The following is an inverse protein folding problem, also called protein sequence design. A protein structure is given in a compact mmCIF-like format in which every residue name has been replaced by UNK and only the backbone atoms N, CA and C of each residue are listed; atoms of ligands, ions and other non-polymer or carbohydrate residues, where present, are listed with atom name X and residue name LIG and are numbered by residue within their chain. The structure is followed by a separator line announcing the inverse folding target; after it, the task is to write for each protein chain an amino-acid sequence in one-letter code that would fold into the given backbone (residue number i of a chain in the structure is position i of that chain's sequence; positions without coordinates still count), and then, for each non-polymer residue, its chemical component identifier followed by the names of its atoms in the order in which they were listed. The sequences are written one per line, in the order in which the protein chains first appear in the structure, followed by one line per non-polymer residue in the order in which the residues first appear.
data_IF_470813882664
#
_entry.id   IF_470813882664
#
_cell.length_a   1.000
_cell.length_b   1.000
_cell.length_c   1.000
_cell.angle_alpha   90.00
_cell.angle_beta   90.00
_cell.angle_gamma   90.00
#
_symmetry.space_group_name_H-M   'P 1'
#
loop_
_entity.id
_entity.type
_entity.pdbx_description
1 polymer ?
#
# COMPACT_ATOMS: atom_id res chain seq x y z
N UNK A 1 -20.09 -7.10 -11.95
CA UNK A 1 -19.06 -8.17 -12.49
C UNK A 1 -17.46 -8.21 -11.92
N UNK A 2 -17.31 -8.82 -11.14
CA UNK A 2 -16.20 -8.32 -10.77
C UNK A 2 -14.80 -9.18 -11.67
N UNK A 3 -13.72 -8.01 -12.72
CA UNK A 3 -13.10 -8.56 -13.61
C UNK A 3 -11.93 -9.17 -12.89
N UNK A 4 -11.88 -10.30 -13.39
CA UNK A 4 -10.50 -11.00 -13.04
C UNK A 4 -9.31 -10.60 -13.94
N UNK A 5 -8.44 -9.86 -13.39
CA UNK A 5 -7.37 -10.03 -14.42
C UNK A 5 -6.03 -10.56 -14.35
N UNK A 6 -6.18 -11.61 -13.66
CA UNK A 6 -5.59 -12.57 -12.90
C UNK A 6 -5.55 -13.89 -14.66
N UNK A 7 -3.97 -14.04 -15.02
CA UNK A 7 -4.36 -15.23 -16.06
C UNK A 7 -4.50 -16.94 -15.04
N UNK A 8 -4.86 -17.84 -15.86
CA UNK A 8 -5.25 -19.24 -15.11
C UNK A 8 -3.39 -20.27 -14.79
N UNK A 9 -3.33 -20.20 -13.77
CA UNK A 9 -1.77 -21.31 -13.43
C UNK A 9 -2.24 -22.21 -13.65
N UNK A 10 -3.23 -23.04 -14.14
CA UNK A 10 -3.73 -24.52 -14.28
C UNK A 10 -2.63 -24.99 -15.40
N UNK A 11 -1.76 -24.64 -16.26
CA UNK A 11 -0.71 -24.96 -17.16
C UNK A 11 0.68 -25.54 -16.40
N UNK A 12 0.95 -24.39 -15.78
CA UNK A 12 2.02 -24.73 -14.96
C UNK A 12 1.62 -25.48 -13.93
N UNK A 13 0.87 -25.64 -13.27
CA UNK A 13 0.76 -26.21 -11.94
C UNK A 13 0.45 -28.20 -12.47
N UNK A 14 0.72 -27.93 -13.58
CA UNK A 14 0.33 -29.42 -14.88
C UNK A 14 1.80 -29.87 -15.05
N UNK A 15 2.73 -28.70 -15.33
CA UNK A 15 3.91 -29.31 -15.72
C UNK A 15 4.15 -28.84 -16.98
N UNK A 16 2.85 -28.11 -17.08
CA UNK A 16 3.48 -27.29 -18.69
C UNK A 16 5.07 -26.27 -18.46
N UNK A 17 5.56 -26.19 -19.69
CA UNK A 17 6.94 -25.30 -19.78
C UNK A 17 5.89 -23.72 -20.25
N UNK A 18 4.86 -23.78 -20.94
CA UNK A 18 4.28 -22.45 -21.40
C UNK A 18 4.10 -21.43 -21.05
N UNK A 19 4.13 -20.20 -20.93
CA UNK A 19 4.61 -18.79 -20.06
C UNK A 19 3.40 -18.94 -19.75
N UNK A 20 2.59 -18.73 -18.67
CA UNK A 20 1.57 -17.74 -18.34
C UNK A 20 1.23 -16.15 -18.71
N UNK A 21 2.39 -15.50 -18.82
CA UNK A 21 2.24 -14.27 -19.31
C UNK A 21 3.12 -14.19 -20.46
N UNK A 22 2.81 -13.83 -21.71
CA UNK A 22 3.67 -13.26 -22.82
C UNK A 22 4.36 -12.42 -22.52
N UNK A 23 5.65 -11.94 -23.29
CA UNK A 23 6.14 -10.99 -23.60
C UNK A 23 5.94 -9.87 -23.43
N UNK A 24 4.23 -9.92 -24.39
CA UNK A 24 3.80 -8.50 -24.32
C UNK A 24 2.29 -7.79 -23.57
N UNK A 25 2.22 -9.46 -22.64
CA UNK A 25 1.24 -8.74 -21.42
C UNK A 25 2.06 -7.61 -20.41
N UNK A 26 1.30 -7.20 -19.56
CA UNK A 26 1.37 -5.94 -18.72
C UNK A 26 0.69 -6.30 -17.24
N UNK A 27 1.79 -6.53 -16.30
CA UNK A 27 0.79 -7.12 -15.14
C UNK A 27 1.49 -5.98 -13.83
N UNK A 28 0.55 -4.94 -14.02
CA UNK A 28 0.24 -3.75 -12.72
C UNK A 28 0.35 -3.82 -11.20
N UNK A 29 0.82 -3.40 -10.09
CA UNK A 29 0.88 -3.91 -9.09
C UNK A 29 0.28 -2.37 -8.37
N UNK A 30 -0.41 -2.47 -7.13
CA UNK A 30 -0.76 -1.31 -6.29
C UNK A 30 -0.42 -2.00 -4.87
N UNK A 31 0.27 -1.47 -4.07
CA UNK A 31 0.70 -0.98 -3.08
C UNK A 31 1.09 -0.52 -2.11
N UNK A 32 0.08 0.03 -0.90
CA UNK A 32 -0.21 1.59 -0.18
C UNK A 32 0.58 2.22 -0.68
N UNK A 33 0.18 2.81 -2.03
CA UNK A 33 0.28 4.05 -2.75
C UNK A 33 1.67 3.48 -3.29
N UNK A 34 2.56 2.69 -3.57
CA UNK A 34 3.50 2.15 -4.25
C UNK A 34 3.26 1.25 -5.30
N UNK A 35 3.45 1.60 -7.11
CA UNK A 35 3.35 1.03 -8.00
C UNK A 35 4.11 0.54 -8.90
N UNK A 36 4.29 -0.82 -9.44
CA UNK A 36 4.91 -1.63 -10.10
C UNK A 36 4.23 -1.79 -11.44
N UNK A 37 4.56 -2.27 -12.95
CA UNK A 37 4.83 -2.56 -13.89
C UNK A 37 5.59 -3.75 -14.08
N UNK A 38 4.89 -5.10 -14.38
CA UNK A 38 5.67 -5.75 -15.10
C UNK A 38 5.43 -5.79 -16.84
N UNK A 39 6.81 -5.99 -17.56
CA UNK A 39 6.26 -6.52 -19.18
C UNK A 39 7.64 -7.06 -19.95
N UNK A 40 7.32 -8.56 -19.92
CA UNK A 40 8.81 -8.80 -20.65
C UNK A 40 9.72 -9.62 -19.61
N UNK A 41 10.85 -9.27 -19.60
CA UNK A 41 12.17 -8.95 -18.97
C UNK A 41 12.08 -7.68 -18.11
N UNK A 42 11.15 -6.86 -18.70
CA UNK A 42 11.40 -5.25 -17.68
C UNK A 42 10.08 -5.41 -16.62
N UNK A 43 11.03 -4.41 -15.58
CA UNK A 43 10.14 -3.88 -14.24
C UNK A 43 10.13 -2.53 -14.37
N UNK A 44 9.30 -1.58 -14.32
CA UNK A 44 9.18 -0.29 -13.73
C UNK A 44 8.60 0.07 -12.16
N UNK A 45 9.24 0.50 -11.08
CA UNK A 45 8.99 0.70 -9.96
C UNK A 45 8.76 1.82 -9.51
N UNK A 46 7.86 2.50 -9.00
CA UNK A 46 7.88 3.72 -8.27
C UNK A 46 7.57 3.62 -6.33
N UNK A 47 8.71 3.53 -6.09
CA UNK A 47 8.02 3.33 -4.28
C UNK A 47 8.24 4.61 -3.52
N UNK A 48 7.17 4.82 -2.83
CA UNK A 48 7.01 6.21 -1.90
C UNK A 48 7.96 6.26 -0.86
N UNK A 49 7.93 7.45 -0.15
CA UNK A 49 9.00 7.68 1.32
C UNK A 49 7.79 7.16 2.03
N UNK A 50 8.54 6.46 3.19
CA UNK A 50 9.86 6.61 3.55
C UNK A 50 11.23 5.45 2.76
N UNK A 51 10.40 4.35 2.05
CA UNK A 51 10.63 3.56 1.54
C UNK A 51 11.45 3.91 -0.06
N UNK A 52 11.16 5.00 -0.65
CA UNK A 52 11.77 5.24 -1.57
C UNK A 52 11.28 6.80 -2.33
N UNK A 53 12.33 7.10 -3.29
CA UNK A 53 12.43 8.54 -3.66
C UNK A 53 10.83 9.23 -4.46
N UNK A 54 9.95 8.60 -4.66
CA UNK A 54 8.86 8.82 -5.56
C UNK A 54 8.77 8.90 -6.68
N UNK A 55 10.10 8.75 -7.18
CA UNK A 55 10.59 8.23 -8.29
C UNK A 55 10.77 6.92 -9.35
N UNK A 56 10.13 7.46 -10.54
CA UNK A 56 10.75 5.94 -11.22
C UNK A 56 11.56 5.15 -11.74
N UNK A 57 11.81 3.96 -11.39
CA UNK A 57 12.87 3.10 -11.71
C UNK A 57 12.72 2.20 -12.85
N UNK A 58 13.19 1.67 -13.38
CA UNK A 58 13.37 0.71 -14.49
C UNK A 58 14.52 -0.42 -14.17
N UNK A 59 14.49 -1.93 -14.10
CA UNK A 59 15.22 -3.05 -13.80
C UNK A 59 14.99 -3.60 -15.41
N UNK A 60 15.87 -4.58 -15.57
CA UNK A 60 15.76 -5.60 -16.22
C UNK A 60 16.23 -6.90 -15.34
N UNK A 61 15.06 -7.50 -15.01
CA UNK A 61 15.07 -9.23 -14.14
C UNK A 61 15.42 -9.86 -15.03
N UNK A 62 15.62 -10.11 -15.74
CA UNK A 62 16.20 -11.39 -16.78
C UNK A 62 17.70 -11.50 -16.89
N UNK A 63 18.46 -9.87 -16.55
CA UNK A 63 20.14 -9.54 -16.08
C UNK A 63 20.04 -9.36 -14.93
N UNK A 64 19.45 -8.72 -14.11
CA UNK A 64 19.72 -8.02 -12.67
C UNK A 64 17.87 -8.48 -12.12
N UNK A 65 18.10 -10.16 -11.78
CA UNK A 65 17.03 -10.35 -10.59
C UNK A 65 16.82 -9.97 -9.30
N UNK A 66 18.34 -9.34 -9.02
CA UNK A 66 17.92 -8.49 -7.78
C UNK A 66 17.88 -7.34 -7.63
N UNK A 67 17.41 -6.86 -9.00
CA UNK A 67 17.16 -4.78 -9.13
C UNK A 67 18.34 -4.28 -8.27
N UNK A 68 19.28 -3.81 -8.87
CA UNK A 68 20.47 -3.57 -8.29
C UNK A 68 21.14 -2.11 -9.59
N UNK A 69 21.10 -2.52 -10.61
CA UNK A 69 20.97 -1.71 -11.58
C UNK A 69 20.19 -0.89 -11.91
N UNK A 70 19.69 0.46 -11.63
CA UNK A 70 18.21 1.69 -11.99
C UNK A 70 18.49 1.55 -13.26
N UNK A 71 17.70 1.17 -14.68
CA UNK A 71 18.05 1.82 -15.72
C UNK A 71 17.57 2.63 -16.14
N UNK A 72 16.86 3.21 -15.49
CA UNK A 72 15.77 4.83 -15.72
C UNK A 72 16.48 5.97 -16.32
N UNK A 73 18.07 6.19 -16.50
CA UNK A 73 18.82 6.80 -17.11
C UNK A 73 19.33 6.38 -18.48
N UNK A 74 19.83 5.54 -17.99
CA UNK A 74 20.73 5.03 -19.54
C UNK A 74 19.39 4.23 -21.02
N UNK A 75 18.07 3.86 -19.99
CA UNK A 75 17.09 3.65 -21.00
C UNK A 75 15.88 4.29 -21.16
N UNK A 76 15.52 5.82 -21.24
CA UNK A 76 14.79 7.18 -21.24
C UNK A 76 13.07 6.49 -21.54
N UNK A 77 13.36 6.11 -23.30
CA UNK A 77 12.62 5.65 -23.93
C UNK A 77 11.66 4.49 -23.31
N UNK A 78 12.49 3.36 -22.96
CA UNK A 78 12.08 2.18 -22.50
C UNK A 78 11.01 2.70 -21.10
N UNK A 79 11.78 3.31 -20.24
CA UNK A 79 10.96 3.73 -18.89
C UNK A 79 9.66 4.67 -19.40
N UNK A 80 9.43 5.30 -20.47
CA UNK A 80 9.07 6.17 -20.52
C UNK A 80 7.51 5.31 -21.35
N UNK A 81 7.65 3.91 -22.36
CA UNK A 81 7.07 3.29 -23.14
C UNK A 81 6.53 2.43 -21.71
N UNK A 82 7.00 2.17 -20.75
CA UNK A 82 6.26 1.34 -19.47
C UNK A 82 5.46 1.90 -18.58
N UNK A 83 5.77 3.66 -18.69
CA UNK A 83 5.30 4.74 -17.48
C UNK A 83 3.96 4.89 -18.27
N UNK A 84 3.61 4.83 -19.87
CA UNK A 84 2.37 5.25 -20.55
C UNK A 84 1.41 3.61 -20.19
N UNK A 85 1.71 2.79 -20.26
CA UNK A 85 1.25 1.30 -20.58
C UNK A 85 1.10 1.32 -18.55
N UNK A 86 1.37 1.79 -17.61
CA UNK A 86 1.08 2.07 -16.54
C UNK A 86 0.25 2.58 -16.30
N UNK A 87 -0.06 3.78 -16.93
CA UNK A 87 -1.36 4.73 -16.75
C UNK A 87 -2.30 4.29 -17.78
N UNK A 88 -2.30 3.51 -18.48
CA UNK A 88 -3.21 2.47 -19.63
C UNK A 88 -4.09 1.51 -18.28
N UNK A 89 -3.18 0.80 -17.67
CA UNK A 89 -3.36 -0.11 -16.62
C UNK A 89 -4.03 0.52 -15.17
N UNK A 90 -3.64 1.59 -15.20
CA UNK A 90 -4.44 2.42 -13.63
C UNK A 90 -5.36 2.80 -14.21
N UNK A 91 -5.67 3.46 -15.55
CA UNK A 91 -7.55 3.62 -15.33
C UNK A 91 -8.05 2.45 -15.77
N UNK A 92 -7.63 1.23 -16.42
CA UNK A 92 -8.28 0.14 -16.98
C UNK A 92 -9.54 0.00 -15.54
N UNK A 93 -8.24 -0.29 -14.53
CA UNK A 93 -8.27 -1.18 -13.49
C UNK A 93 -8.91 0.48 -12.27
N UNK A 94 -8.67 1.20 -12.45
CA UNK A 94 -9.55 2.56 -11.57
C UNK A 94 -8.68 2.39 -10.08
N UNK A 95 -7.54 2.22 -10.81
CA UNK A 95 -6.61 3.02 -9.33
C UNK A 95 -6.58 4.55 -8.89
N UNK A 96 -6.88 4.54 -7.91
CA UNK A 96 -6.89 5.85 -7.35
C UNK A 96 -5.70 6.03 -6.88
N UNK A 97 -4.82 7.59 -6.99
CA UNK A 97 -3.10 7.92 -6.61
C UNK A 97 -3.73 8.70 -5.41
N UNK A 98 -2.68 8.23 -4.49
CA UNK A 98 -2.84 8.96 -3.58
C UNK A 98 -1.79 10.17 -3.55
N UNK A 99 -2.85 11.51 -3.00
CA UNK A 99 -2.15 12.26 -2.87
C UNK A 99 -0.54 12.40 -2.35
N UNK A 100 0.03 13.61 -3.30
CA UNK A 100 1.68 13.38 -3.07
C UNK A 100 1.80 13.64 -1.53
N UNK A 101 1.24 14.03 -0.62
CA UNK A 101 1.38 14.57 0.74
C UNK A 101 0.97 13.55 1.78
N UNK A 102 0.27 12.44 1.34
CA UNK A 102 -0.04 10.98 1.79
C UNK A 102 0.76 10.76 2.65
N UNK A 103 1.41 10.61 3.70
CA UNK A 103 1.95 9.37 4.69
C UNK A 103 1.43 8.47 5.16
N UNK A 104 1.23 7.39 4.54
CA UNK A 104 0.73 6.38 4.96
C UNK A 104 0.96 5.45 6.36
N UNK A 105 2.17 5.63 6.45
CA UNK A 105 2.73 5.49 8.06
C UNK A 105 1.87 6.25 8.94
N UNK A 106 2.07 7.53 9.35
CA UNK A 106 1.54 8.22 10.17
C UNK A 106 -0.03 7.84 9.76
N UNK A 107 -1.16 7.77 8.78
CA UNK A 107 -2.12 7.56 9.17
C UNK A 107 -2.75 6.23 9.46
N UNK A 108 -1.70 5.30 9.46
CA UNK A 108 -1.94 3.73 9.87
C UNK A 108 -1.63 3.79 11.53
N UNK A 109 -0.76 4.43 11.82
CA UNK A 109 -0.21 4.70 13.21
C UNK A 109 -1.49 4.97 13.72
N UNK A 110 -1.94 6.30 13.15
CA UNK A 110 -3.09 7.11 13.68
C UNK A 110 -4.18 6.36 14.05
N UNK A 111 -4.50 5.65 12.79
CA UNK A 111 -5.90 4.32 13.06
C UNK A 111 -5.97 3.12 13.95
N UNK A 112 -4.87 2.74 13.90
CA UNK A 112 -4.68 1.89 14.95
C UNK A 112 -4.43 2.32 16.44
N UNK A 113 -4.01 3.50 16.71
CA UNK A 113 -3.86 4.54 18.12
C UNK A 113 -5.55 4.67 18.32
N UNK A 114 -6.33 5.35 17.33
CA UNK A 114 -7.56 5.44 17.08
C UNK A 114 -8.89 4.35 17.72
N UNK A 115 -8.04 3.22 16.73
CA UNK A 115 -8.79 1.80 17.07
C UNK A 115 -8.82 0.96 18.48
N UNK A 116 -7.21 0.74 18.73
CA UNK A 116 -7.08 0.36 19.87
C UNK A 116 -6.90 1.24 21.49
N UNK A 117 -6.64 2.06 21.42
CA UNK A 117 -6.65 3.10 22.56
C UNK A 117 -7.10 3.96 23.01
N UNK A 118 -8.14 4.40 21.79
CA UNK A 118 -9.14 5.23 22.25
C UNK A 118 -10.43 5.31 22.97
N UNK A 119 -10.87 3.87 22.56
CA UNK A 119 -11.66 3.60 23.61
C UNK A 119 -11.83 2.62 24.61
N UNK A 120 -10.20 2.47 25.50
CA UNK A 120 -9.42 2.47 26.77
C UNK A 120 -9.76 3.55 27.06
N UNK A 121 -9.24 4.77 26.95
CA UNK A 121 -9.10 5.55 27.46
C UNK A 121 -10.57 6.22 27.70
N UNK A 122 -11.28 6.04 26.49
CA UNK A 122 -12.47 6.68 27.21
C UNK A 122 -13.07 5.93 28.49
N UNK A 123 -13.05 4.73 28.26
CA UNK A 123 -13.76 3.96 29.56
C UNK A 123 -12.38 4.31 31.04
N UNK A 124 -11.33 4.38 30.98
CA UNK A 124 -10.91 4.81 31.73
C UNK A 124 -11.40 6.24 32.19
N UNK A 125 -11.60 7.13 31.48
CA UNK A 125 -11.95 8.34 31.87
C UNK A 125 -13.29 8.33 32.54
N UNK A 126 -14.68 7.48 31.79
CA UNK A 126 -15.60 7.06 33.04
C UNK A 126 -15.39 6.52 34.07
N UNK A 127 -15.14 5.91 34.37
CA UNK A 127 -14.09 5.30 35.84
C UNK A 127 -14.01 6.53 36.73
N UNK A 128 -13.21 6.93 35.78
CA UNK A 128 -12.62 8.29 36.95
C UNK A 128 -13.87 9.18 37.11
N UNK A 129 -14.35 9.45 36.27
CA UNK A 129 -15.79 10.83 36.39
C UNK A 129 -16.14 10.10 37.56
N UNK A 130 -16.35 8.99 37.15
CA UNK A 130 -17.79 8.01 38.23
C UNK A 130 -17.35 8.37 39.78
N UNK A 131 -15.70 7.52 39.88
CA UNK A 131 -15.18 7.65 41.30
C UNK A 131 -15.06 9.03 41.49
N UNK A 132 -14.95 10.15 41.40
CA UNK A 132 -14.97 11.46 41.75
C UNK A 132 -16.35 11.59 42.12
N UNK A 133 -17.21 11.69 41.64
CA UNK A 133 -18.97 11.29 41.66
C UNK A 133 -19.36 11.21 43.18
N UNK A 134 -18.90 9.60 43.05
CA UNK A 134 -19.06 9.07 43.92
C UNK A 134 -18.06 9.92 45.37
N UNK A 135 -17.15 9.92 45.15
CA UNK A 135 -16.36 10.47 46.55
C UNK A 135 -16.94 12.46 46.81
N UNK A 136 -17.79 12.99 45.72
CA UNK A 136 -18.44 14.17 46.43
C UNK A 136 -19.58 13.86 46.90
N UNK A 137 -20.23 12.62 46.62
CA UNK A 137 -21.73 12.32 47.58
C UNK A 137 -21.28 11.67 48.57
N UNK A 138 -20.33 11.46 49.14
CA UNK A 138 -19.84 10.39 50.02
C UNK A 138 -19.27 11.73 51.37
N UNK A 139 -18.57 12.61 50.66
CA UNK A 139 -18.32 13.82 51.50
C UNK A 139 -19.51 14.96 51.44
N UNK A 140 -20.65 15.04 50.68
CA UNK A 140 -21.30 15.78 51.07
C UNK A 140 -22.51 15.03 51.68
N UNK A 141 -22.92 14.01 51.53
CA UNK A 141 -23.75 13.09 52.92
C UNK A 141 -22.83 13.33 54.34
N UNK A 142 -21.34 13.18 54.68
CA UNK A 142 -20.89 13.37 56.16
C UNK A 142 -20.70 14.59 56.12
N UNK A 143 -20.49 15.65 55.67
CA UNK A 143 -20.59 17.18 56.01
C UNK A 143 -22.44 17.24 56.69
N UNK A 144 -23.32 16.82 56.06
CA UNK A 144 -24.77 17.16 56.46
C UNK A 144 -25.27 16.04 57.29
N UNK A 145 -24.37 15.03 58.15
CA UNK A 145 -24.82 14.37 59.14
C UNK A 145 -24.01 14.92 60.36
#
# INVERSE_FOLDING_TARGET
DERIIGKSLQNSLAGSEEKNYLDSDSVGLEVTGNSALFKGDFKIVRNRPPNGSNQWELFNLSEDPGETINLAKSMPNKLQELIEEYKAYAEENGVIELPQDYEWAAEMTINTFKRNYLPLIWKAAFFIILAISLVVVLVRRWRNS
#
